data_IF_646001449542
#
_entry.id   IF_646001449542
#
_cell.length_a   1.000
_cell.length_b   1.000
_cell.length_c   1.000
_cell.angle_alpha   90.00
_cell.angle_beta   90.00
_cell.angle_gamma   90.00
#
_symmetry.space_group_name_H-M   'P 1'
#
loop_
_entity.id
_entity.type
_entity.pdbx_description
1 polymer ?
#
# COMPACT_ATOMS: atom_id res chain seq x y z
N UNK A 1 -38.09 22.21 -37.16
CA UNK A 1 -36.95 22.88 -36.26
C UNK A 1 -36.46 21.15 -35.53
N UNK A 2 -36.86 20.32 -35.89
CA UNK A 2 -36.25 19.02 -35.21
C UNK A 2 -34.64 18.75 -35.67
N UNK A 3 -34.07 19.29 -37.37
CA UNK A 3 -33.15 18.50 -37.44
C UNK A 3 -31.83 19.65 -36.68
N UNK A 4 -32.24 20.78 -36.08
CA UNK A 4 -30.93 21.45 -35.14
C UNK A 4 -30.14 20.67 -34.13
N UNK A 5 -31.85 20.02 -33.52
CA UNK A 5 -31.04 20.02 -31.93
C UNK A 5 -30.05 18.16 -31.77
N UNK A 6 -30.52 17.66 -32.80
CA UNK A 6 -29.53 16.37 -32.87
C UNK A 6 -28.22 16.72 -32.75
N UNK A 7 -27.48 17.73 -33.64
CA UNK A 7 -26.19 17.90 -33.87
C UNK A 7 -25.21 18.21 -32.25
N UNK A 8 -25.81 18.76 -31.94
CA UNK A 8 -25.74 19.52 -30.52
C UNK A 8 -25.29 18.59 -29.47
N UNK A 9 -26.48 17.65 -29.17
CA UNK A 9 -26.97 16.31 -28.28
C UNK A 9 -25.61 15.55 -28.41
N UNK A 10 -24.78 15.30 -29.36
CA UNK A 10 -23.75 14.17 -29.51
C UNK A 10 -22.30 14.89 -28.77
N UNK A 11 -22.05 15.74 -28.83
CA UNK A 11 -20.60 16.18 -28.00
C UNK A 11 -21.01 16.40 -26.26
N UNK A 12 -22.43 16.67 -26.27
CA UNK A 12 -22.59 16.87 -24.51
C UNK A 12 -23.00 15.28 -24.33
N UNK A 13 -23.27 14.41 -24.81
CA UNK A 13 -23.51 13.38 -24.54
C UNK A 13 -21.86 12.08 -24.21
N UNK A 14 -21.11 12.83 -25.23
CA UNK A 14 -19.59 12.33 -25.10
C UNK A 14 -18.77 13.03 -24.21
N UNK A 15 -19.06 14.58 -23.59
CA UNK A 15 -18.40 15.12 -22.58
C UNK A 15 -19.01 14.36 -21.14
N UNK A 16 -20.50 13.71 -20.85
CA UNK A 16 -20.72 13.54 -20.08
C UNK A 16 -20.55 12.20 -19.53
N UNK A 17 -20.37 11.44 -20.95
CA UNK A 17 -20.44 10.20 -20.70
C UNK A 17 -18.64 9.88 -20.10
N UNK A 18 -17.58 10.71 -21.30
CA UNK A 18 -15.83 10.99 -20.52
C UNK A 18 -15.99 11.11 -18.68
N UNK A 19 -16.76 12.50 -18.69
CA UNK A 19 -17.03 12.95 -17.50
C UNK A 19 -17.04 11.52 -16.14
N UNK A 20 -18.04 10.84 -16.67
CA UNK A 20 -18.72 9.00 -15.89
C UNK A 20 -17.34 8.46 -15.56
N UNK A 21 -16.70 8.33 -16.77
CA UNK A 21 -15.40 7.32 -17.04
C UNK A 21 -14.76 7.88 -16.32
N UNK A 22 -13.95 8.91 -16.11
CA UNK A 22 -12.77 9.44 -15.40
C UNK A 22 -12.72 8.94 -13.88
N UNK A 23 -13.73 9.09 -13.02
CA UNK A 23 -13.65 8.64 -11.77
C UNK A 23 -13.42 7.33 -11.23
N UNK A 24 -13.22 6.08 -12.09
CA UNK A 24 -13.33 4.90 -12.11
C UNK A 24 -11.46 4.51 -12.38
N UNK A 25 -11.30 5.11 -13.32
CA UNK A 25 -9.68 4.95 -13.20
C UNK A 25 -9.06 5.49 -12.68
N UNK A 26 -9.01 6.50 -12.18
CA UNK A 26 -8.23 6.94 -11.00
C UNK A 26 -8.34 6.02 -9.62
N UNK A 27 -9.58 5.12 -9.46
CA UNK A 27 -9.74 4.63 -7.93
C UNK A 27 -8.97 3.02 -8.19
N UNK A 28 -8.92 2.95 -9.79
CA UNK A 28 -7.62 1.93 -9.98
C UNK A 28 -6.42 1.91 -9.85
N UNK A 29 -5.70 2.67 -9.72
CA UNK A 29 -4.44 3.53 -9.46
C UNK A 29 -4.45 3.27 -7.74
N UNK A 30 -3.69 2.09 -7.61
CA UNK A 30 -3.42 1.40 -6.11
C UNK A 30 -2.49 1.95 -5.49
N UNK A 31 -2.84 2.74 -4.68
CA UNK A 31 -2.59 3.47 -3.93
C UNK A 31 -1.28 2.56 -2.90
N UNK A 32 -0.09 2.44 -3.08
CA UNK A 32 0.89 2.39 -2.22
C UNK A 32 0.94 2.51 -0.68
N UNK A 33 0.99 2.20 0.06
CA UNK A 33 1.07 2.62 1.39
C UNK A 33 3.08 1.81 2.24
N UNK A 34 2.96 2.91 2.51
CA UNK A 34 4.75 2.66 3.22
C UNK A 34 4.48 2.40 4.77
N UNK A 35 5.09 1.47 5.03
CA UNK A 35 5.25 1.18 6.12
C UNK A 35 6.60 0.26 6.73
N UNK A 36 6.59 0.67 8.12
CA UNK A 36 8.15 0.15 8.73
C UNK A 36 7.46 -1.14 9.81
N UNK A 37 8.37 -1.75 9.59
CA UNK A 37 8.38 -3.30 10.55
C UNK A 37 9.48 -3.19 10.69
N UNK A 38 9.81 -3.72 12.41
CA UNK A 38 10.55 -3.75 13.28
C UNK A 38 10.92 -5.23 13.44
N UNK A 39 12.28 -5.23 13.23
CA UNK A 39 12.84 -6.98 13.79
C UNK A 39 13.92 -7.09 14.71
N UNK A 40 14.24 -8.01 15.48
CA UNK A 40 14.57 -7.51 16.73
C UNK A 40 16.69 -7.82 16.63
N UNK A 41 17.01 -9.05 15.50
CA UNK A 41 17.84 -9.73 15.22
C UNK A 41 18.08 -10.52 13.93
N UNK A 42 19.46 -10.90 13.14
CA UNK A 42 19.30 -11.63 12.20
C UNK A 42 19.19 -13.32 13.07
N UNK A 43 18.11 -13.51 12.24
CA UNK A 43 17.98 -15.11 12.63
C UNK A 43 16.90 -15.59 11.54
N UNK A 44 17.43 -16.93 11.14
CA UNK A 44 16.06 -17.53 10.58
C UNK A 44 14.57 -17.71 10.52
N UNK A 45 14.76 -17.47 12.14
CA UNK A 45 13.12 -17.24 12.43
C UNK A 45 12.42 -15.73 12.16
N UNK A 46 13.38 -14.40 11.67
CA UNK A 46 13.04 -13.56 11.17
C UNK A 46 13.42 -13.20 9.58
N UNK A 47 13.56 -14.00 8.91
CA UNK A 47 13.57 -14.39 7.76
C UNK A 47 11.96 -13.96 7.12
N UNK A 48 11.05 -14.61 7.53
CA UNK A 48 10.08 -14.39 6.65
C UNK A 48 9.21 -13.06 5.93
N UNK A 49 9.89 -11.91 6.94
CA UNK A 49 9.13 -10.52 6.36
C UNK A 49 10.94 -9.73 5.33
N UNK A 50 11.80 -10.76 5.54
CA UNK A 50 12.83 -10.45 4.54
C UNK A 50 12.24 -11.18 2.76
N UNK A 51 12.52 -12.40 3.10
CA UNK A 51 11.62 -13.16 1.77
C UNK A 51 10.53 -12.21 1.08
N UNK A 52 9.32 -12.12 2.29
CA UNK A 52 8.08 -11.45 1.63
C UNK A 52 8.24 -9.97 0.52
N UNK A 53 9.66 -9.54 0.85
CA UNK A 53 9.97 -8.01 0.54
C UNK A 53 10.76 -8.36 -0.68
N UNK A 54 11.88 -9.30 -0.45
CA UNK A 54 12.75 -9.83 -1.58
C UNK A 54 11.71 -10.39 -2.90
N UNK A 55 11.16 -11.14 -2.31
CA UNK A 55 10.02 -11.84 -3.04
C UNK A 55 8.80 -11.06 -4.23
N UNK A 56 8.98 -9.62 -3.59
CA UNK A 56 8.22 -8.16 -4.16
C UNK A 56 6.25 -8.68 -3.62
N UNK A 57 5.88 -9.51 -2.49
CA UNK A 57 4.74 -9.98 -1.96
C UNK A 57 4.30 -8.94 -1.21
N UNK A 58 5.19 -8.06 -0.87
CA UNK A 58 4.42 -6.51 -0.18
C UNK A 58 4.45 -5.30 -1.55
N UNK A 59 4.75 -5.15 -2.23
CA UNK A 59 4.69 -4.73 -3.62
C UNK A 59 3.49 -5.03 -4.01
N UNK A 60 3.14 -6.54 -4.56
CA UNK A 60 1.94 -6.97 -5.27
C UNK A 60 0.82 -6.25 -4.47
N UNK A 61 0.51 -6.47 -3.31
CA UNK A 61 -0.47 -5.77 -2.30
C UNK A 61 -0.33 -4.13 -2.30
N UNK A 62 0.59 -3.75 -3.02
CA UNK A 62 0.66 -2.25 -2.88
C UNK A 62 1.26 -1.67 -1.45
N UNK A 63 2.29 -2.62 -0.65
CA UNK A 63 3.07 -2.10 0.22
C UNK A 63 4.23 -2.04 0.06
N UNK A 64 4.62 -0.69 0.44
CA UNK A 64 5.99 -0.21 0.28
C UNK A 64 6.43 -0.54 1.70
N UNK A 65 7.35 -1.13 2.43
CA UNK A 65 7.73 -2.36 3.25
C UNK A 65 9.38 -1.82 4.08
N UNK A 66 9.69 -1.18 4.76
CA UNK A 66 10.34 -0.90 4.97
C UNK A 66 11.09 -1.97 6.49
N UNK A 67 12.37 -2.47 5.92
CA UNK A 67 12.46 -3.72 7.56
C UNK A 67 13.57 -3.09 8.37
N UNK A 68 13.40 -2.53 9.52
CA UNK A 68 14.36 -1.75 10.23
C UNK A 68 14.44 -2.58 11.84
N UNK A 69 16.07 -2.97 11.40
CA UNK A 69 16.03 -3.73 12.94
C UNK A 69 16.79 -2.87 14.08
N UNK A 70 15.98 -3.06 14.93
CA UNK A 70 16.04 -2.46 16.54
C UNK A 70 15.96 -3.13 17.52
N UNK A 71 17.85 -3.39 18.34
CA UNK A 71 17.98 -4.69 19.30
C UNK A 71 16.92 -3.95 20.34
N UNK A 72 16.70 -5.12 20.58
CA UNK A 72 15.50 -5.41 21.98
C UNK A 72 13.91 -5.21 21.47
N UNK A 73 13.52 -6.34 21.64
CA UNK A 73 11.97 -6.05 21.86
C UNK A 73 11.06 -4.72 22.59
N UNK A 74 11.24 -5.03 24.11
CA UNK A 74 11.06 -3.26 24.46
C UNK A 74 11.11 -2.16 23.58
N UNK A 75 12.28 -1.80 23.01
CA UNK A 75 12.09 -0.56 22.07
C UNK A 75 11.09 -0.84 20.70
N UNK A 76 11.31 -1.91 20.43
CA UNK A 76 10.02 -2.29 19.26
C UNK A 76 8.74 -1.68 19.87
N UNK A 77 8.21 -2.92 21.21
CA UNK A 77 7.23 -2.36 21.95
C UNK A 77 6.81 -1.08 21.49
N UNK A 78 7.37 0.03 22.18
CA UNK A 78 7.41 1.50 22.55
C UNK A 78 7.03 1.94 21.03
N UNK A 79 7.96 1.58 20.37
CA UNK A 79 7.85 2.20 19.21
C UNK A 79 6.43 1.85 17.93
N UNK A 80 5.79 0.73 18.21
CA UNK A 80 4.82 -0.06 17.81
C UNK A 80 3.39 1.52 18.38
N UNK A 81 3.58 1.48 20.30
CA UNK A 81 2.68 2.23 20.77
C UNK A 81 2.66 3.53 20.60
N UNK A 82 4.38 3.84 20.30
CA UNK A 82 4.21 5.50 19.68
C UNK A 82 3.94 5.72 18.30
N UNK A 83 3.29 4.94 17.57
CA UNK A 83 2.89 4.97 16.43
C UNK A 83 4.13 4.65 15.44
N UNK A 84 5.27 4.89 15.81
CA UNK A 84 6.33 4.85 14.71
C UNK A 84 6.26 3.85 13.39
N UNK A 85 6.07 2.43 14.30
CA UNK A 85 6.39 1.48 13.40
C UNK A 85 4.92 0.65 13.81
N UNK A 86 4.35 0.64 13.03
CA UNK A 86 2.68 -0.15 12.42
C UNK A 86 2.60 -1.43 12.99
N UNK A 87 3.88 -1.81 12.55
CA UNK A 87 4.38 -3.42 12.72
C UNK A 87 5.40 -3.72 13.27
N UNK A 88 5.44 -4.72 14.14
CA UNK A 88 6.76 -5.38 14.92
C UNK A 88 6.59 -6.99 14.50
N UNK A 89 7.96 -7.70 14.06
CA UNK A 89 8.09 -8.92 14.88
C UNK A 89 8.54 -9.40 15.81
N UNK A 90 8.07 -9.86 17.65
CA UNK A 90 8.56 -9.84 18.69
C UNK A 90 8.21 -11.52 18.97
N UNK A 91 8.75 -12.31 19.82
CA UNK A 91 8.55 -13.06 20.41
C UNK A 91 9.02 -14.25 20.18
N UNK A 92 9.65 -14.63 18.73
CA UNK A 92 10.50 -15.36 18.37
C UNK A 92 11.77 -15.57 18.94
N UNK A 93 12.20 -17.15 19.01
CA UNK A 93 13.66 -17.85 19.24
C UNK A 93 14.72 -17.05 18.15
N UNK A 94 15.65 -16.33 18.65
CA UNK A 94 16.87 -16.10 17.55
C UNK A 94 18.38 -17.18 17.95
N UNK A 95 17.64 -17.90 18.83
CA UNK A 95 18.50 -19.28 18.65
C UNK A 95 18.24 -20.57 17.76
#
# INVERSE_FOLDING_TARGET
MEALMSRKCLPTLVLISTLFVLPTVIHAAQTVTSLRLLYPSFAGSWGTAWIAKEAGYFSNEGLDVELIRVGGSTRMVAALLGGSAPIIQAGASAA
#
